data_IF_414177433231
#
_entry.id   IF_414177433231
#
_cell.length_a   1.000
_cell.length_b   1.000
_cell.length_c   1.000
_cell.angle_alpha   90.00
_cell.angle_beta   90.00
_cell.angle_gamma   90.00
#
_symmetry.space_group_name_H-M   'P 1'
#
loop_
_entity.id
_entity.type
_entity.pdbx_description
1 polymer ?
#
# COMPACT_ATOMS: atom_id res chain seq x y z
N UNK A 1 -29.57 -25.27 -8.57
CA UNK A 1 -28.96 -23.91 -7.31
C UNK A 1 -27.72 -23.97 -6.31
N UNK A 2 -26.46 -23.87 -6.28
CA UNK A 2 -25.69 -24.24 -5.38
C UNK A 2 -26.09 -23.35 -4.30
N UNK A 3 -26.48 -23.99 -3.08
CA UNK A 3 -26.78 -22.98 -2.08
C UNK A 3 -26.09 -22.19 -1.41
N UNK A 4 -25.88 -20.79 -1.15
CA UNK A 4 -24.62 -20.23 -0.90
C UNK A 4 -24.07 -19.39 -2.40
N UNK A 5 -24.15 -19.37 -3.19
CA UNK A 5 -24.07 -18.78 -4.59
C UNK A 5 -24.36 -17.25 -3.93
N UNK A 6 -22.93 -16.66 -3.53
CA UNK A 6 -23.24 -14.77 -3.72
C UNK A 6 -23.93 -14.45 -4.89
N UNK A 7 -24.12 -12.98 -4.61
CA UNK A 7 -24.65 -12.04 -6.03
C UNK A 7 -23.76 -11.86 -6.90
N UNK A 8 -23.92 -12.64 -8.04
CA UNK A 8 -22.87 -11.96 -9.10
C UNK A 8 -23.75 -10.71 -9.91
N UNK A 9 -22.96 -9.61 -9.81
CA UNK A 9 -23.82 -8.33 -11.29
C UNK A 9 -22.46 -8.39 -11.90
N UNK A 10 -22.93 -7.13 -12.87
CA UNK A 10 -21.70 -6.11 -13.59
C UNK A 10 -22.22 -5.13 -12.96
N UNK A 11 -21.19 -4.30 -13.19
CA UNK A 11 -21.19 -2.95 -12.97
C UNK A 11 -20.10 -2.23 -13.64
N UNK A 12 -20.20 -0.43 -13.88
CA UNK A 12 -18.93 0.08 -14.41
C UNK A 12 -17.75 0.16 -13.39
N UNK A 13 -17.00 0.44 -13.89
CA UNK A 13 -15.44 0.61 -13.32
C UNK A 13 -15.89 1.95 -12.21
N UNK A 14 -16.30 3.04 -13.00
CA UNK A 14 -16.33 4.35 -12.76
C UNK A 14 -17.23 4.41 -11.30
N UNK A 15 -18.15 3.57 -11.45
CA UNK A 15 -19.45 3.09 -9.97
C UNK A 15 -18.27 2.96 -9.00
N UNK A 16 -17.45 2.50 -8.83
CA UNK A 16 -16.62 1.85 -7.97
C UNK A 16 -15.82 3.33 -7.17
N UNK A 17 -15.77 3.54 -5.59
CA UNK A 17 -15.07 4.69 -4.90
C UNK A 17 -13.87 4.46 -4.69
N UNK A 18 -13.06 5.01 -4.79
CA UNK A 18 -11.53 5.22 -4.33
C UNK A 18 -11.46 5.17 -3.16
N UNK A 19 -10.70 4.74 -2.56
CA UNK A 19 -10.21 4.95 -0.96
C UNK A 19 -9.49 6.47 -1.07
N UNK A 20 -10.47 7.18 -0.09
CA UNK A 20 -9.51 8.48 0.04
C UNK A 20 -8.56 8.61 0.91
N UNK A 21 -7.92 7.78 2.09
CA UNK A 21 -7.28 7.45 2.24
C UNK A 21 -6.40 6.41 2.09
N UNK A 22 -5.65 5.67 1.02
CA UNK A 22 -5.30 4.76 0.65
C UNK A 22 -3.74 5.13 0.45
N UNK A 23 -3.51 4.34 2.02
CA UNK A 23 -1.20 4.80 2.03
C UNK A 23 -0.79 4.68 1.32
N UNK A 24 -0.88 3.35 0.23
CA UNK A 24 -0.12 3.11 -0.56
C UNK A 24 -0.54 3.95 -1.63
N UNK A 25 0.91 4.97 -2.41
CA UNK A 25 0.72 6.19 -3.13
C UNK A 25 0.91 4.81 -4.52
N UNK A 26 1.70 3.85 -4.62
CA UNK A 26 2.04 3.43 -5.70
C UNK A 26 3.67 4.04 -6.35
N UNK A 27 4.46 3.23 -7.34
CA UNK A 27 5.34 3.86 -7.98
C UNK A 27 5.18 4.28 -9.50
N UNK A 28 5.78 4.74 -10.31
CA UNK A 28 5.96 5.10 -11.68
C UNK A 28 6.16 3.70 -12.13
N UNK A 29 7.30 2.93 -11.57
CA UNK A 29 7.53 1.82 -12.51
C UNK A 29 6.37 0.93 -12.25
N UNK A 30 5.88 0.62 -11.08
CA UNK A 30 4.89 -0.56 -10.67
C UNK A 30 3.55 -0.22 -11.50
N UNK A 31 3.26 1.41 -11.62
CA UNK A 31 2.38 1.63 -12.60
C UNK A 31 2.73 0.94 -14.13
N UNK A 32 3.48 1.37 -14.66
CA UNK A 32 4.04 1.21 -15.67
C UNK A 32 3.83 -0.43 -16.28
N UNK A 33 4.30 -1.19 -14.80
CA UNK A 33 4.41 -2.42 -14.66
C UNK A 33 2.98 -3.17 -14.71
N UNK A 34 1.90 -2.66 -14.15
CA UNK A 34 0.60 -2.80 -13.68
C UNK A 34 -0.19 -2.35 -15.25
N UNK A 35 0.46 -1.72 -15.84
CA UNK A 35 -0.35 -1.21 -17.07
C UNK A 35 -0.19 -2.45 -18.04
N UNK A 36 1.48 -2.36 -18.46
CA UNK A 36 1.70 -3.98 -19.17
C UNK A 36 1.22 -5.05 -19.15
N UNK A 37 1.08 -5.08 -17.81
CA UNK A 37 0.79 -6.69 -17.20
C UNK A 37 -1.17 -6.94 -17.81
N UNK A 38 -1.59 -5.63 -17.64
CA UNK A 38 -3.33 -5.41 -17.60
C UNK A 38 -3.47 -5.80 -19.73
N UNK A 39 -2.37 -4.60 -19.87
CA UNK A 39 -2.48 -4.64 -21.56
C UNK A 39 -2.02 -6.30 -22.70
N UNK A 40 -1.03 -7.11 -21.77
CA UNK A 40 -0.71 -8.10 -22.27
C UNK A 40 -1.57 -9.32 -21.69
N UNK A 41 -2.06 -9.23 -20.91
CA UNK A 41 -2.30 -10.62 -19.66
C UNK A 41 -3.95 -10.67 -19.61
N UNK A 42 -4.05 -9.26 -19.80
CA UNK A 42 -5.82 -9.12 -19.52
C UNK A 42 -6.05 -8.66 -17.85
N UNK A 43 -6.68 -8.72 -17.05
CA UNK A 43 -7.36 -8.14 -16.12
C UNK A 43 -7.13 -9.73 -15.12
N UNK A 44 -6.10 -10.23 -14.42
CA UNK A 44 -5.94 -11.19 -13.83
C UNK A 44 -6.10 -11.04 -12.26
N UNK A 45 -6.23 -9.29 -11.70
CA UNK A 45 -6.19 -9.53 -10.07
C UNK A 45 -7.99 -9.11 -9.76
N UNK A 46 -7.84 -9.08 -8.64
CA UNK A 46 -9.09 -8.79 -8.46
C UNK A 46 -9.19 -7.41 -7.46
N UNK A 47 -10.26 -6.75 -7.43
CA UNK A 47 -10.42 -5.54 -6.53
C UNK A 47 -11.71 -5.84 -5.30
N UNK A 48 -11.27 -5.51 -4.08
CA UNK A 48 -11.60 -5.76 -3.12
C UNK A 48 -12.38 -4.72 -2.53
N UNK A 49 -14.04 -4.59 -2.65
CA UNK A 49 -14.40 -3.29 -2.25
C UNK A 49 -15.24 -3.46 -0.77
N UNK A 50 -15.80 -2.48 -0.01
CA UNK A 50 -16.48 -2.85 1.07
C UNK A 50 -17.97 -3.09 0.89
N UNK A 51 -19.23 -2.80 1.89
CA UNK A 51 -20.54 -2.98 1.44
C UNK A 51 -20.89 -1.31 0.88
N UNK A 52 -20.28 -0.55 0.71
CA UNK A 52 -20.63 0.49 -0.25
C UNK A 52 -19.88 0.84 -1.44
N UNK A 53 -19.11 0.19 -1.74
CA UNK A 53 -18.56 0.03 -2.92
C UNK A 53 -17.59 0.67 -3.32
N UNK A 54 -16.44 0.90 -1.78
CA UNK A 54 -15.88 1.75 -1.62
C UNK A 54 -14.43 0.66 -1.64
N UNK A 55 -13.24 1.13 -2.58
CA UNK A 55 -12.13 0.16 -2.77
C UNK A 55 -11.44 -0.07 -1.12
N UNK A 56 -11.28 -1.31 -1.01
CA UNK A 56 -10.42 -1.63 0.37
C UNK A 56 -8.88 -1.85 -0.18
N UNK A 57 -8.61 -2.60 -1.70
CA UNK A 57 -7.55 -3.11 -1.81
C UNK A 57 -7.75 -3.44 -3.83
N UNK A 58 -6.48 -2.71 -4.44
CA UNK A 58 -7.01 -2.65 -5.86
C UNK A 58 -7.20 -1.02 -6.40
N UNK A 59 -6.95 -0.20 -5.62
CA UNK A 59 -6.97 1.14 -6.39
C UNK A 59 -6.20 1.25 -7.00
N UNK A 60 -5.08 1.09 -7.40
CA UNK A 60 -4.04 1.00 -8.86
C UNK A 60 -4.52 0.16 -9.84
N UNK A 61 -4.87 -1.25 -9.25
CA UNK A 61 -5.63 -1.55 -10.60
C UNK A 61 -6.89 -1.13 -11.23
N UNK A 62 -8.01 -0.86 -10.13
CA UNK A 62 -8.94 0.24 -10.99
C UNK A 62 -8.67 1.21 -11.43
N UNK A 63 -7.37 2.77 -11.22
CA UNK A 63 -7.24 3.65 -12.01
C UNK A 63 -6.92 2.85 -13.17
N UNK A 64 -5.89 1.91 -12.92
CA UNK A 64 -4.50 1.20 -14.09
C UNK A 64 -5.84 0.88 -15.40
N UNK A 65 -6.81 -0.19 -15.01
CA UNK A 65 -7.57 -0.63 -15.88
C UNK A 65 -8.66 0.51 -16.24
N UNK A 66 -9.04 1.47 -15.92
CA UNK A 66 -9.63 2.69 -16.49
C UNK A 66 -9.07 3.43 -17.32
N UNK A 67 -7.72 3.97 -17.22
CA UNK A 67 -6.81 4.60 -17.98
C UNK A 67 -6.69 3.63 -19.27
N UNK A 68 -6.96 2.23 -19.30
CA UNK A 68 -6.61 1.76 -20.57
C UNK A 68 -7.80 1.34 -21.30
N UNK A 69 -9.02 1.73 -20.53
CA UNK A 69 -10.50 1.21 -21.25
C UNK A 69 -11.16 0.31 -20.95
N UNK A 70 -10.16 -0.35 -19.65
CA UNK A 70 -11.50 -1.39 -19.24
C UNK A 70 -12.23 -0.99 -18.45
N UNK A 71 -13.91 -0.99 -18.57
CA UNK A 71 -14.62 -0.55 -17.79
C UNK A 71 -15.71 -1.21 -17.17
N UNK A 72 -15.61 -2.50 -17.83
CA UNK A 72 -16.43 -3.26 -16.83
C UNK A 72 -15.77 -4.47 -15.71
N UNK A 73 -16.86 -4.38 -14.77
CA UNK A 73 -16.42 -5.16 -13.44
C UNK A 73 -17.29 -6.57 -13.14
N UNK A 74 -17.13 -7.25 -12.84
CA UNK A 74 -17.90 -8.62 -12.55
C UNK A 74 -17.73 -8.72 -10.54
N UNK A 75 -18.83 -8.08 -10.32
CA UNK A 75 -18.94 -8.02 -8.89
C UNK A 75 -19.26 -9.03 -8.17
N UNK A 76 -18.90 -9.83 -7.40
CA UNK A 76 -19.12 -10.91 -6.80
C UNK A 76 -19.47 -10.77 -5.03
N UNK A 77 -20.99 -10.75 -4.57
CA UNK A 77 -20.96 -10.36 -3.29
C UNK A 77 -20.66 -11.41 -2.63
N UNK A 78 -19.67 -11.48 -1.12
CA UNK A 78 -19.04 -12.58 -0.04
C UNK A 78 -19.19 -12.23 1.23
N UNK A 79 -19.65 -12.96 2.30
CA UNK A 79 -19.10 -12.97 3.63
C UNK A 79 -17.84 -12.92 4.04
N UNK A 80 -17.09 -12.90 3.12
CA UNK A 80 -15.35 -13.55 3.71
C UNK A 80 -14.98 -14.82 3.88
N UNK A 81 -16.01 -15.73 4.29
CA UNK A 81 -15.64 -16.72 4.71
C UNK A 81 -15.37 -18.05 3.49
N UNK A 82 -15.22 -17.74 2.63
CA UNK A 82 -15.05 -18.23 1.38
C UNK A 82 -13.60 -17.63 0.22
N UNK A 83 -13.21 -18.47 -0.19
CA UNK A 83 -11.84 -17.82 -1.25
C UNK A 83 -12.30 -17.66 -2.93
N UNK A 84 -12.56 -16.15 -2.95
CA UNK A 84 -13.09 -16.14 -4.48
C UNK A 84 -11.80 -16.50 -5.78
N UNK A 85 -11.92 -17.37 -6.26
CA UNK A 85 -11.01 -17.88 -7.76
C UNK A 85 -11.67 -17.08 -9.09
N UNK A 86 -11.15 -16.36 -9.45
CA UNK A 86 -10.97 -15.91 -11.10
C UNK A 86 -10.30 -17.29 -11.76
N UNK A 87 -11.22 -18.03 -12.54
CA UNK A 87 -10.66 -19.06 -13.51
C UNK A 87 -10.51 -18.83 -15.13
N UNK A 88 -9.69 -17.68 -15.09
CA UNK A 88 -9.35 -17.86 -16.52
C UNK A 88 -8.98 -18.98 -18.05
N UNK A 89 -10.11 -18.74 -18.53
CA UNK A 89 -10.72 -20.17 -19.26
C UNK A 89 -10.10 -19.93 -20.69
N UNK A 90 -8.81 -18.82 -21.08
CA UNK A 90 -8.38 -18.91 -22.19
C UNK A 90 -6.89 -19.05 -21.67
N UNK A 91 -5.90 -18.90 -20.69
CA UNK A 91 -5.07 -19.79 -20.36
C UNK A 91 -4.62 -21.08 -19.99
N UNK A 92 -3.86 -21.53 -20.44
CA UNK A 92 -3.21 -22.96 -19.68
C UNK A 92 -1.75 -22.77 -19.43
N UNK A 93 -1.64 -22.84 -17.61
CA UNK A 93 0.02 -22.76 -17.28
C UNK A 93 0.80 -23.74 -17.99
N UNK A 94 0.30 -25.27 -18.54
CA UNK A 94 1.31 -25.73 -18.53
C UNK A 94 1.79 -25.59 -20.07
N UNK A 95 0.90 -24.91 -20.56
CA UNK A 95 1.35 -24.80 -22.23
C UNK A 95 1.65 -23.49 -22.83
N UNK A 96 1.25 -22.33 -22.08
CA UNK A 96 1.33 -21.08 -22.57
C UNK A 96 2.33 -20.17 -21.88
N UNK A 97 3.12 -19.80 -22.53
CA UNK A 97 4.10 -18.88 -21.81
C UNK A 97 3.40 -17.48 -21.16
N UNK A 98 2.85 -16.80 -21.54
CA UNK A 98 1.63 -16.02 -21.63
C UNK A 98 1.39 -16.10 -19.97
N UNK A 99 1.14 -17.22 -19.88
CA UNK A 99 0.30 -17.65 -18.26
C UNK A 99 1.09 -17.91 -17.20
N UNK A 100 2.62 -18.04 -17.58
CA UNK A 100 3.38 -18.36 -17.23
C UNK A 100 4.35 -16.62 -16.78
N UNK A 101 4.10 -15.77 -17.66
CA UNK A 101 4.66 -14.25 -17.91
C UNK A 101 3.82 -13.74 -16.53
N UNK A 102 2.20 -14.40 -17.02
CA UNK A 102 1.42 -13.55 -16.11
C UNK A 102 1.83 -14.02 -14.60
N UNK A 103 2.00 -15.34 -14.12
CA UNK A 103 2.42 -15.38 -13.00
C UNK A 103 3.46 -14.74 -12.26
N UNK A 104 4.84 -14.39 -13.25
CA UNK A 104 5.44 -13.90 -12.44
C UNK A 104 5.14 -12.13 -12.63
N UNK A 105 4.49 -11.41 -13.60
CA UNK A 105 3.62 -9.96 -13.68
C UNK A 105 3.35 -9.85 -12.05
N UNK A 106 2.13 -10.62 -12.12
CA UNK A 106 1.11 -10.64 -10.74
C UNK A 106 1.86 -10.37 -9.55
N UNK A 107 3.56 -11.42 -9.08
CA UNK A 107 4.14 -11.26 -7.56
C UNK A 107 4.81 -9.72 -7.70
N UNK A 108 5.79 -10.06 -9.30
CA UNK A 108 6.37 -8.59 -9.66
C UNK A 108 5.70 -7.08 -9.26
N UNK A 109 4.82 -6.92 -10.01
CA UNK A 109 4.03 -6.11 -9.60
C UNK A 109 3.74 -5.48 -8.60
N UNK A 110 2.90 -6.69 -7.27
CA UNK A 110 2.68 -6.44 -6.35
C UNK A 110 4.13 -5.80 -5.37
N UNK A 111 5.34 -6.40 -5.58
CA UNK A 111 6.39 -5.62 -5.18
C UNK A 111 7.11 -4.12 -5.24
N UNK A 112 6.46 -4.22 -6.53
CA UNK A 112 7.04 -2.46 -7.69
C UNK A 112 6.57 -1.46 -7.22
N UNK A 113 4.73 -1.83 -6.84
CA UNK A 113 3.64 -0.74 -6.65
C UNK A 113 3.28 -0.44 -5.33
N UNK A 114 4.18 -1.09 -4.06
CA UNK A 114 4.46 -0.28 -3.10
C UNK A 114 5.57 0.80 -2.75
N UNK A 115 4.52 1.86 -2.01
CA UNK A 115 5.15 3.20 -1.87
C UNK A 115 4.15 4.04 -0.69
N UNK A 116 4.17 3.34 0.85
CA UNK A 116 3.48 3.88 1.66
C UNK A 116 3.64 5.05 1.77
N UNK A 117 2.46 6.04 2.17
CA UNK A 117 2.28 7.53 3.36
C UNK A 117 2.61 7.17 4.01
N UNK A 118 3.94 7.67 4.76
CA UNK A 118 4.04 7.96 6.52
C UNK A 118 2.73 8.67 7.15
N UNK A 119 2.34 9.38 6.65
CA UNK A 119 1.25 10.31 7.29
C UNK A 119 0.31 9.49 7.80
N UNK A 120 -0.52 8.96 6.29
CA UNK A 120 -1.47 8.21 6.03
C UNK A 120 -1.78 7.18 7.25
N UNK A 121 -0.44 6.50 7.85
CA UNK A 121 -0.06 5.71 8.19
C UNK A 121 -0.06 6.19 9.82
N UNK A 122 0.36 7.05 10.48
CA UNK A 122 0.36 7.33 11.28
C UNK A 122 -0.71 8.11 11.78
N UNK A 123 -1.57 8.54 10.78
CA UNK A 123 -3.01 8.80 11.60
C UNK A 123 -3.94 7.78 11.72
N UNK A 124 -3.56 6.54 10.51
CA UNK A 124 -4.64 5.09 11.37
C UNK A 124 -4.02 5.20 12.50
N UNK A 125 -2.84 4.78 12.55
CA UNK A 125 -2.50 4.54 13.80
C UNK A 125 -2.95 5.16 15.30
N UNK A 126 -3.33 6.65 15.14
CA UNK A 126 -3.94 7.45 15.77
C UNK A 126 -5.13 7.28 16.20
N UNK A 127 -6.06 6.92 14.83
CA UNK A 127 -7.09 6.42 15.07
C UNK A 127 -7.53 5.14 15.85
N UNK A 128 -6.73 4.10 15.86
CA UNK A 128 -6.54 2.67 16.48
C UNK A 128 -6.69 1.57 15.66
N UNK A 129 -6.26 1.96 14.36
CA UNK A 129 -5.88 0.64 13.34
C UNK A 129 -4.57 0.35 13.95
N UNK A 130 -4.63 -1.31 14.32
CA UNK A 130 -4.12 -2.09 14.28
C UNK A 130 -2.95 -2.69 13.17
N UNK A 131 -1.59 -2.04 13.26
CA UNK A 131 -0.77 -3.00 12.31
C UNK A 131 0.66 -3.44 12.79
N UNK A 132 0.27 -3.70 14.02
CA UNK A 132 1.32 -4.50 14.51
C UNK A 132 1.94 -6.23 14.31
N UNK A 133 0.42 -6.64 13.23
CA UNK A 133 0.71 -8.25 13.49
C UNK A 133 1.38 -7.75 11.28
N UNK A 134 1.39 -6.60 10.93
CA UNK A 134 1.87 -6.32 9.30
C UNK A 134 2.91 -6.19 9.48
N UNK A 135 3.14 -5.31 10.55
CA UNK A 135 5.09 -4.63 10.50
C UNK A 135 5.33 -4.59 12.19
N UNK A 136 6.90 -5.02 12.30
CA UNK A 136 7.41 -4.76 13.56
C UNK A 136 7.50 -3.34 13.78
N UNK A 137 7.18 -3.02 15.07
CA UNK A 137 7.68 -1.74 15.94
C UNK A 137 9.23 -1.24 14.67
N UNK A 138 10.25 -1.88 14.63
CA UNK A 138 11.57 -1.15 14.05
C UNK A 138 10.76 -0.75 12.84
N UNK A 139 9.91 -1.77 12.14
CA UNK A 139 9.64 -1.25 10.62
C UNK A 139 8.61 0.21 10.47
N UNK A 140 8.11 0.08 11.82
CA UNK A 140 7.15 1.11 11.60
C UNK A 140 7.55 2.89 12.54
N UNK A 141 8.60 2.35 13.15
CA UNK A 141 9.71 3.26 13.91
C UNK A 141 10.80 3.98 12.56
N UNK A 142 10.92 3.08 11.88
CA UNK A 142 11.54 3.56 10.26
C UNK A 142 11.09 4.35 9.66
N UNK A 143 9.37 3.60 9.32
CA UNK A 143 8.34 4.43 8.55
C UNK A 143 8.07 5.85 8.51
N UNK A 144 8.23 6.01 10.05
CA UNK A 144 7.66 7.40 10.72
C UNK A 144 8.82 8.02 11.41
N UNK A 145 9.95 8.36 11.47
CA UNK A 145 10.83 8.36 11.52
C UNK A 145 11.15 10.28 11.52
N UNK A 146 10.87 10.23 10.17
CA UNK A 146 11.01 11.74 9.96
C UNK A 146 9.26 12.68 10.20
N UNK A 147 8.82 11.62 10.95
CA UNK A 147 7.29 12.38 11.04
C UNK A 147 7.32 12.59 12.81
N UNK A 148 7.98 11.91 13.58
CA UNK A 148 7.77 11.96 14.96
C UNK A 148 9.45 12.54 15.15
N UNK A 149 8.96 13.83 16.09
CA UNK A 149 10.35 14.60 16.53
C UNK A 149 10.82 13.27 17.25
N UNK A 150 12.60 13.88 17.57
CA UNK A 150 13.27 12.47 18.07
C UNK A 150 13.11 12.79 19.27
N UNK A 151 12.42 11.34 20.08
CA UNK A 151 11.74 11.22 21.59
C UNK A 151 13.07 11.28 22.44
N UNK A 152 14.31 11.78 22.10
CA UNK A 152 15.53 11.99 22.85
C UNK A 152 16.33 12.96 22.42
N UNK A 153 15.88 13.98 22.15
CA UNK A 153 16.59 15.13 21.94
C UNK A 153 16.93 15.52 23.26
N UNK A 154 18.66 15.32 23.59
CA UNK A 154 18.97 15.92 25.10
C UNK A 154 18.55 17.25 25.43
N UNK A 155 17.77 17.15 26.74
CA UNK A 155 17.64 18.61 27.08
C UNK A 155 18.70 19.54 27.24
N UNK A 156 18.72 20.58 26.18
CA UNK A 156 19.56 21.55 25.58
C UNK A 156 20.69 21.77 27.13
N UNK A 157 21.77 21.08 27.39
CA UNK A 157 22.55 21.52 28.61
C UNK A 157 22.95 23.02 28.52
N UNK A 158 21.59 24.12 28.35
CA UNK A 158 22.00 25.09 28.80
C UNK A 158 23.20 25.95 29.46
N UNK A 159 23.20 24.91 30.78
CA UNK A 159 23.80 25.08 31.99
C UNK A 159 25.39 24.98 31.53
N UNK A 160 25.72 23.48 31.31
CA UNK A 160 27.29 23.00 30.70
C UNK A 160 27.86 23.86 29.99
N UNK A 161 27.66 25.10 29.28
CA UNK A 161 27.94 26.32 28.45
C UNK A 161 28.59 27.24 29.53
N UNK A 162 27.79 27.22 30.74
CA UNK A 162 28.22 28.01 31.62
C UNK A 162 29.49 27.18 32.50
N UNK A 163 29.31 26.32 33.04
CA UNK A 163 30.17 25.72 33.83
C UNK A 163 31.40 25.21 32.80
N UNK A 164 31.40 25.26 31.53
CA UNK A 164 32.86 24.94 30.86
C UNK A 164 33.47 26.68 30.75
N UNK A 165 32.78 27.33 30.82
CA UNK A 165 33.19 29.23 30.45
C UNK A 165 33.70 29.12 31.50
N UNK A 166 33.28 29.03 32.95
CA UNK A 166 33.86 28.80 34.15
C UNK A 166 35.52 28.13 34.47
N UNK A 167 35.43 27.13 33.53
CA UNK A 167 36.42 25.71 33.60
C UNK A 167 37.62 26.21 32.95
N UNK A 168 37.45 26.70 31.83
CA UNK A 168 38.07 27.55 30.78
C UNK A 168 38.41 28.92 30.56
N UNK A 169 38.24 30.07 31.83
CA UNK A 169 38.78 30.94 32.01
C UNK A 169 40.31 30.89 32.52
N UNK A 170 41.05 30.67 31.79
CA UNK A 170 42.59 30.98 31.40
C UNK A 170 42.57 32.38 31.71
N UNK A 171 43.10 32.55 33.10
CA UNK A 171 43.45 33.63 33.55
C UNK A 171 44.36 34.43 32.44
N UNK A 172 44.52 35.69 32.21
CA UNK A 172 45.24 36.37 31.24
C UNK A 172 46.40 37.11 32.18
N UNK A 173 47.52 36.43 32.09
CA UNK A 173 48.68 36.91 32.17
C UNK A 173 49.46 36.26 33.34
N UNK A 174 49.98 35.38 33.02
CA UNK A 174 51.01 34.49 33.35
C UNK A 174 52.06 34.33 31.91
N UNK A 175 52.84 35.11 32.46
CA UNK A 175 54.23 34.82 31.32
C UNK A 175 55.25 33.97 31.91
#
# INVERSE_FOLDING_TARGET
PIPGSGLLFFMNLSELKSDPRNANKGTERGRNALEHSLRSYGAGRSILLDKHGTIIAGNKTAETAADIGIDEVVVVETDGNKVVAVKRTDLDLAKDPAARELAYADNRVSELDLDFDPEAILTDLQEGVNLENLWSQVELDKMLKDLTPPTDAPEAQTDRAAELQEKWQTERGQV
#
